data_IF_574363128901
#
_entry.id   IF_574363128901
#
_cell.length_a   1.000
_cell.length_b   1.000
_cell.length_c   1.000
_cell.angle_alpha   90.00
_cell.angle_beta   90.00
_cell.angle_gamma   90.00
#
_symmetry.space_group_name_H-M   'P 1'
#
loop_
_entity.id
_entity.type
_entity.pdbx_description
1 polymer ?
#
# COMPACT_ATOMS: atom_id res chain seq x y z
N UNK A 1 16.77 1.58 -28.67
CA UNK A 1 16.03 2.54 -28.29
C UNK A 1 16.15 3.24 -26.28
N UNK A 2 16.79 3.97 -26.03
CA UNK A 2 16.25 4.42 -25.06
C UNK A 2 15.22 5.21 -24.67
N UNK A 3 14.03 4.26 -24.15
CA UNK A 3 13.05 4.78 -23.62
C UNK A 3 12.81 5.93 -22.05
N UNK A 4 13.13 7.21 -23.31
CA UNK A 4 13.02 8.17 -22.05
C UNK A 4 11.75 8.27 -21.40
N UNK A 5 11.51 9.17 -20.26
CA UNK A 5 10.23 9.55 -19.29
C UNK A 5 10.04 10.36 -20.47
N UNK A 6 8.34 11.03 -19.99
CA UNK A 6 7.43 11.90 -20.98
C UNK A 6 6.82 12.62 -20.16
N UNK A 7 7.16 13.74 -20.09
CA UNK A 7 6.68 15.02 -18.99
C UNK A 7 5.87 15.84 -19.94
N UNK A 8 4.53 16.18 -20.14
CA UNK A 8 3.55 17.02 -20.52
C UNK A 8 2.24 17.45 -19.42
N UNK A 9 1.96 18.67 -20.58
CA UNK A 9 0.80 19.61 -19.52
C UNK A 9 1.47 20.66 -18.92
N UNK A 10 1.33 20.77 -17.70
CA UNK A 10 1.17 21.22 -16.11
C UNK A 10 1.77 20.55 -15.27
N UNK A 11 2.07 19.82 -15.61
CA UNK A 11 3.12 18.69 -14.67
C UNK A 11 4.53 19.53 -14.10
N UNK A 12 4.34 19.16 -12.53
CA UNK A 12 5.60 20.24 -11.94
C UNK A 12 6.85 18.85 -11.44
N UNK A 13 8.19 19.06 -11.99
CA UNK A 13 8.98 18.07 -11.28
C UNK A 13 10.04 19.41 -10.69
N UNK A 14 10.07 18.99 -9.39
CA UNK A 14 11.00 19.69 -8.40
C UNK A 14 12.32 19.11 -7.89
N UNK A 15 13.73 19.98 -7.90
CA UNK A 15 14.33 19.64 -7.48
C UNK A 15 15.21 18.41 -7.48
N UNK A 16 15.24 17.63 -6.67
CA UNK A 16 15.92 16.37 -6.37
C UNK A 16 15.52 15.10 -7.38
N UNK A 17 13.67 15.08 -7.21
CA UNK A 17 13.37 14.23 -8.17
C UNK A 17 14.05 13.62 -9.29
N UNK A 18 13.90 11.49 -9.09
CA UNK A 18 14.89 11.36 -9.93
C UNK A 18 13.82 10.56 -11.00
N UNK A 19 13.44 11.21 -11.94
CA UNK A 19 12.07 10.35 -13.37
C UNK A 19 13.58 9.35 -14.08
N UNK A 20 13.02 7.77 -14.07
CA UNK A 20 13.90 6.98 -14.92
C UNK A 20 12.62 6.26 -15.68
N UNK A 21 13.51 5.82 -16.79
CA UNK A 21 12.54 4.87 -17.98
C UNK A 21 11.63 5.53 -18.52
N UNK A 22 10.14 4.66 -18.83
CA UNK A 22 9.17 5.05 -19.21
C UNK A 22 8.21 5.97 -18.67
N UNK A 23 8.70 6.17 -17.30
CA UNK A 23 7.77 7.20 -16.36
C UNK A 23 6.67 8.29 -17.29
N UNK A 24 5.65 7.95 -17.16
CA UNK A 24 4.48 9.54 -17.49
C UNK A 24 3.62 10.17 -16.48
N UNK A 25 4.38 11.32 -16.41
CA UNK A 25 3.88 12.50 -16.27
C UNK A 25 3.34 13.58 -16.53
N UNK A 26 1.80 14.11 -16.16
CA UNK A 26 1.26 14.55 -16.98
C UNK A 26 -0.15 15.21 -16.45
N UNK A 27 -0.95 16.46 -16.99
CA UNK A 27 -1.62 16.66 -16.27
C UNK A 27 -1.17 17.74 -15.12
N UNK A 28 -1.50 18.05 -13.77
CA UNK A 28 -1.10 19.03 -13.01
C UNK A 28 -0.36 18.25 -11.89
N UNK A 29 -0.16 17.09 -12.29
CA UNK A 29 0.61 16.34 -11.43
C UNK A 29 1.82 16.91 -10.75
N UNK A 30 1.97 16.93 -9.27
CA UNK A 30 3.21 17.31 -9.14
C UNK A 30 4.21 16.13 -8.47
N UNK A 31 5.73 16.31 -8.51
CA UNK A 31 6.50 15.60 -8.47
C UNK A 31 7.60 15.97 -7.87
N UNK A 32 8.26 15.87 -6.52
CA UNK A 32 8.97 17.12 -6.03
C UNK A 32 9.64 16.00 -4.58
N UNK A 33 10.96 16.48 -3.61
CA UNK A 33 11.64 16.01 -3.10
C UNK A 33 12.42 15.17 -3.47
N UNK A 34 12.99 14.15 -2.53
CA UNK A 34 13.84 12.80 -3.32
C UNK A 34 13.12 11.79 -4.07
N UNK A 35 12.10 11.79 -4.42
CA UNK A 35 10.97 11.11 -4.77
C UNK A 35 11.77 10.31 -6.16
N UNK A 36 11.45 9.07 -6.00
CA UNK A 36 12.06 8.34 -7.35
C UNK A 36 11.29 7.30 -8.05
N UNK A 37 11.23 7.67 -9.42
CA UNK A 37 9.49 7.71 -10.63
C UNK A 37 10.63 6.49 -11.49
N UNK A 38 10.35 5.13 -11.53
CA UNK A 38 10.89 4.33 -12.69
C UNK A 38 10.07 3.31 -13.37
N UNK A 39 10.67 2.67 -14.36
CA UNK A 39 10.09 1.59 -15.05
C UNK A 39 8.82 2.79 -15.81
N UNK A 40 7.65 1.93 -15.72
CA UNK A 40 6.20 2.66 -16.46
C UNK A 40 5.51 3.23 -15.60
N UNK A 41 5.98 3.39 -14.65
CA UNK A 41 4.69 4.20 -13.49
C UNK A 41 4.16 5.59 -14.17
N UNK A 42 3.15 5.81 -13.71
CA UNK A 42 1.90 7.01 -14.30
C UNK A 42 1.71 7.87 -12.85
N UNK A 43 1.92 9.03 -13.20
CA UNK A 43 1.29 10.15 -11.78
C UNK A 43 0.62 11.43 -13.27
N UNK A 44 -0.46 11.53 -12.71
CA UNK A 44 -1.22 12.65 -13.31
C UNK A 44 -2.56 13.04 -12.62
N UNK A 45 -3.09 13.69 -13.37
CA UNK A 45 -3.87 14.82 -13.03
C UNK A 45 -4.01 15.68 -11.83
N UNK A 46 -4.68 15.75 -10.64
CA UNK A 46 -4.12 17.12 -9.52
C UNK A 46 -3.04 16.14 -8.23
N UNK A 47 -2.52 14.70 -8.80
CA UNK A 47 -1.47 14.17 -7.77
C UNK A 47 -0.31 14.62 -7.67
N UNK A 48 0.26 14.20 -5.95
CA UNK A 48 1.02 14.84 -5.40
C UNK A 48 1.83 13.64 -5.16
N UNK A 49 3.42 13.71 -5.76
CA UNK A 49 4.26 12.88 -5.09
C UNK A 49 5.52 13.06 -4.48
N UNK A 50 6.22 13.03 -3.20
CA UNK A 50 6.88 14.14 -2.61
C UNK A 50 8.12 13.12 -1.92
N UNK A 51 8.53 13.95 -0.37
CA UNK A 51 9.29 13.33 0.12
C UNK A 51 10.26 12.47 -0.50
N UNK A 52 10.59 10.72 0.01
CA UNK A 52 11.78 10.12 -0.04
C UNK A 52 10.70 9.01 -1.29
N UNK A 53 9.51 8.95 -1.54
CA UNK A 53 8.38 7.96 -2.14
C UNK A 53 8.84 7.56 -3.22
N UNK A 54 8.48 6.15 -3.58
CA UNK A 54 8.87 5.59 -4.43
C UNK A 54 7.95 4.85 -5.27
N UNK A 55 7.73 5.06 -6.94
CA UNK A 55 6.92 4.40 -7.57
C UNK A 55 7.48 4.35 -9.07
N UNK A 56 6.92 2.80 -9.11
CA UNK A 56 7.87 1.93 -10.08
C UNK A 56 6.29 0.51 -10.59
N UNK A 57 6.83 -0.10 -11.21
CA UNK A 57 6.41 -1.08 -12.17
C UNK A 57 5.02 -0.35 -13.14
N UNK A 58 4.11 -0.85 -12.71
CA UNK A 58 3.02 -0.07 -13.54
C UNK A 58 2.19 0.24 -12.99
N UNK A 59 2.48 1.50 -11.89
CA UNK A 59 2.02 1.63 -10.67
C UNK A 59 1.35 2.92 -11.29
N UNK A 60 0.22 3.53 -10.70
CA UNK A 60 -0.57 4.42 -11.02
C UNK A 60 -1.65 5.44 -10.01
N UNK A 61 -0.85 6.71 -10.08
CA UNK A 61 -1.19 7.85 -9.22
C UNK A 61 -1.63 8.91 -9.92
N UNK A 62 -3.38 8.81 -9.49
CA UNK A 62 -3.74 9.96 -9.91
C UNK A 62 -4.90 10.83 -9.79
N UNK A 63 -5.87 11.62 -9.88
CA UNK A 63 -7.11 12.53 -9.10
C UNK A 63 -6.00 13.29 -8.42
N UNK A 64 -6.19 13.54 -7.28
CA UNK A 64 -5.91 14.17 -6.54
C UNK A 64 -5.39 13.73 -5.14
N UNK A 65 -4.51 12.35 -5.44
CA UNK A 65 -3.82 11.61 -4.55
C UNK A 65 -2.96 12.35 -4.17
N UNK A 66 -2.35 11.75 -2.89
CA UNK A 66 -1.28 11.91 -2.26
C UNK A 66 0.33 11.20 -1.62
N UNK A 67 0.74 10.57 -2.40
CA UNK A 67 2.03 9.49 -1.84
C UNK A 67 2.91 10.51 -1.43
N UNK A 68 3.76 10.43 -0.17
CA UNK A 68 4.69 10.95 -0.05
C UNK A 68 5.37 9.95 1.49
N UNK A 69 6.28 10.67 2.48
CA UNK A 69 7.67 10.44 3.18
C UNK A 69 8.30 9.56 2.75
N UNK A 70 8.52 8.32 2.88
CA UNK A 70 9.06 6.67 2.42
C UNK A 70 8.03 5.66 1.79
N UNK A 71 6.83 6.45 1.31
CA UNK A 71 5.93 5.30 0.87
C UNK A 71 6.62 4.49 -0.36
N UNK A 72 5.48 3.57 -0.57
CA UNK A 72 6.24 2.99 -1.65
C UNK A 72 5.22 2.16 -2.44
N UNK A 73 4.76 2.59 -4.06
CA UNK A 73 3.76 2.00 -4.69
C UNK A 73 4.16 1.57 -5.56
N UNK A 74 3.97 0.18 -6.18
CA UNK A 74 4.51 -0.67 -7.08
C UNK A 74 3.58 -1.81 -7.53
N UNK A 75 3.77 -2.08 -8.91
CA UNK A 75 2.96 -3.30 -9.46
C UNK A 75 2.22 -2.90 -10.38
N UNK A 76 0.89 -3.00 -10.32
CA UNK A 76 0.25 -2.59 -11.15
C UNK A 76 -1.15 -2.06 -9.72
N UNK A 77 -0.55 -1.48 -8.89
CA UNK A 77 -0.87 -0.98 -7.73
C UNK A 77 -1.37 0.57 -8.50
N UNK A 78 -2.93 1.17 -7.88
CA UNK A 78 -3.70 1.87 -7.75
C UNK A 78 -3.89 3.22 -6.90
N UNK A 79 -3.59 4.57 -6.62
CA UNK A 79 -3.56 5.31 -5.63
C UNK A 79 -4.59 6.25 -6.23
N UNK A 80 -5.84 6.80 -6.25
CA UNK A 80 -6.55 7.42 -6.43
C UNK A 80 -7.75 8.61 -6.03
N UNK A 81 -8.11 9.30 -6.23
CA UNK A 81 -9.46 10.15 -6.24
C UNK A 81 -8.23 11.13 -4.43
N UNK A 82 -8.74 11.03 -3.61
CA UNK A 82 -8.29 12.11 -2.56
C UNK A 82 -7.73 11.02 -1.32
N UNK A 83 -6.86 9.82 -2.18
CA UNK A 83 -6.12 8.66 -1.09
C UNK A 83 -5.05 9.28 -1.21
N UNK A 84 -4.65 8.96 0.26
CA UNK A 84 -3.27 9.40 0.40
C UNK A 84 -2.16 8.06 1.23
N UNK A 85 -0.80 8.03 0.85
CA UNK A 85 -0.05 6.99 1.32
C UNK A 85 1.33 7.63 1.57
N UNK A 86 1.26 7.43 3.17
CA UNK A 86 2.56 7.87 3.40
C UNK A 86 3.22 6.85 4.79
N UNK A 87 4.00 7.90 5.00
CA UNK A 87 5.21 7.07 6.40
C UNK A 87 5.79 5.80 5.46
N UNK A 88 5.62 4.93 5.91
CA UNK A 88 6.67 3.44 5.38
C UNK A 88 5.44 2.88 4.74
N UNK A 89 4.45 2.74 4.27
CA UNK A 89 3.57 2.70 3.93
C UNK A 89 3.61 1.68 2.60
N UNK A 90 3.35 0.38 1.94
CA UNK A 90 3.37 -0.32 1.10
C UNK A 90 2.03 -0.67 0.15
N UNK A 91 2.20 -0.14 -0.90
CA UNK A 91 1.18 -0.66 -1.69
C UNK A 91 1.42 -0.92 -3.12
N UNK A 92 0.62 -2.13 -3.31
CA UNK A 92 1.56 -3.56 -4.33
C UNK A 92 0.41 -4.62 -4.97
N UNK A 93 1.12 -5.31 -5.93
CA UNK A 93 0.23 -5.90 -6.38
C UNK A 93 -1.00 -5.31 -7.31
N UNK A 94 -2.30 -5.43 -7.27
CA UNK A 94 -3.38 -5.33 -8.18
C UNK A 94 -3.81 -4.01 -7.11
N UNK A 95 -3.44 -3.71 -6.04
CA UNK A 95 -3.93 -2.84 -4.77
C UNK A 95 -4.50 -1.83 -5.52
N UNK A 96 -5.94 -1.46 -4.91
CA UNK A 96 -6.12 -0.16 -4.79
C UNK A 96 -6.67 0.11 -4.13
N UNK A 97 -5.59 2.23 -3.73
CA UNK A 97 -6.51 2.55 -2.71
C UNK A 97 -6.71 3.91 -3.00
N UNK A 98 -8.10 4.44 -2.95
CA UNK A 98 -9.26 5.20 -3.05
C UNK A 98 -10.17 6.03 -2.61
N UNK A 99 -10.55 6.67 -2.72
CA UNK A 99 -12.09 7.73 -1.42
C UNK A 99 -10.93 8.65 -1.14
N UNK A 100 -11.40 8.78 0.58
CA UNK A 100 -10.53 9.65 0.99
C UNK A 100 -9.75 8.54 2.26
N UNK A 101 -9.53 7.38 1.54
CA UNK A 101 -8.51 6.49 2.40
C UNK A 101 -7.30 6.92 2.79
N UNK A 102 -6.39 6.91 4.03
CA UNK A 102 -5.10 7.17 4.93
C UNK A 102 -4.76 5.58 5.13
N UNK A 103 -3.59 5.21 3.70
CA UNK A 103 -2.95 3.99 4.61
C UNK A 103 -1.38 4.98 5.08
N UNK A 104 -0.87 4.49 6.18
CA UNK A 104 0.50 5.02 6.64
C UNK A 104 1.22 4.12 7.62
N UNK A 105 1.90 4.35 8.60
CA UNK A 105 2.77 2.97 9.17
C UNK A 105 3.45 2.17 8.64
N UNK A 106 3.31 1.19 8.89
CA UNK A 106 3.92 -0.23 7.97
C UNK A 106 3.17 -0.66 7.27
N UNK A 107 1.78 -0.29 7.19
CA UNK A 107 0.72 -1.05 6.35
C UNK A 107 1.54 -1.42 5.14
N UNK A 108 0.98 -2.88 4.55
CA UNK A 108 1.43 -3.22 3.59
C UNK A 108 0.53 -3.80 2.38
N UNK A 109 -0.41 -3.02 1.59
CA UNK A 109 -1.58 -3.37 0.83
C UNK A 109 -0.70 -3.94 -0.09
N UNK A 110 -1.70 -5.21 -0.08
CA UNK A 110 -0.70 -5.96 -1.17
C UNK A 110 -2.27 -7.02 -2.25
N UNK A 111 -2.08 -7.71 -2.92
CA UNK A 111 -2.62 -8.61 -4.01
C UNK A 111 -3.89 -7.98 -4.10
N UNK A 112 -5.00 -7.96 -4.46
CA UNK A 112 -6.03 -7.13 -4.76
C UNK A 112 -7.09 -6.57 -4.01
N UNK A 113 -6.62 -6.21 -2.98
CA UNK A 113 -7.23 -5.51 -1.83
C UNK A 113 -7.61 -3.90 -2.10
N UNK A 114 -8.91 -3.53 -1.76
CA UNK A 114 -9.71 -2.07 -2.23
C UNK A 114 -9.45 -1.32 -0.54
N UNK A 115 -8.91 -0.56 -0.46
CA UNK A 115 -8.81 0.36 0.71
C UNK A 115 -9.73 1.73 0.44
N UNK A 116 -10.97 2.40 0.94
CA UNK A 116 -11.81 3.35 0.70
C UNK A 116 -11.49 4.04 2.26
N UNK A 117 -11.55 3.41 3.17
CA UNK A 117 -11.43 4.05 4.40
C UNK A 117 -10.16 3.54 5.15
N UNK A 118 -9.92 4.22 6.12
CA UNK A 118 -8.49 3.44 7.13
C UNK A 118 -8.80 2.63 7.72
N UNK A 119 -10.47 1.86 8.27
CA UNK A 119 -11.11 0.98 8.97
C UNK A 119 -10.90 -0.29 7.75
N UNK A 120 -10.42 -0.52 6.70
CA UNK A 120 -10.36 -0.99 5.47
C UNK A 120 -8.87 -2.17 5.63
N UNK A 121 -8.13 -1.80 6.77
CA UNK A 121 -6.82 -3.07 7.22
C UNK A 121 -6.61 -2.42 8.23
N UNK A 122 -5.96 -3.58 8.98
CA UNK A 122 -5.32 -3.70 10.82
C UNK A 122 -3.65 -3.66 10.21
N UNK A 123 -2.89 -3.12 11.41
CA UNK A 123 -1.46 -3.53 10.67
C UNK A 123 -1.41 -4.10 12.61
N UNK A 124 -0.48 -5.35 12.58
CA UNK A 124 -0.42 -5.54 13.70
C UNK A 124 1.24 -6.05 13.90
N UNK A 125 1.92 -5.84 14.75
CA UNK A 125 3.30 -6.29 15.10
C UNK A 125 3.15 -7.58 16.09
N UNK A 126 4.02 -8.54 15.36
CA UNK A 126 4.39 -9.69 16.33
C UNK A 126 5.94 -9.56 17.07
N UNK A 127 5.41 -9.24 17.74
CA UNK A 127 6.60 -9.10 19.23
C UNK A 127 7.14 -9.89 20.06
N UNK A 128 6.31 -10.90 19.75
CA UNK A 128 6.73 -12.08 20.29
C UNK A 128 7.55 -13.23 19.60
N UNK A 129 7.56 -13.13 18.33
CA UNK A 129 7.99 -14.21 17.74
C UNK A 129 9.11 -13.21 16.67
N UNK A 130 8.46 -13.16 15.31
CA UNK A 130 9.08 -12.94 13.89
C UNK A 130 9.84 -11.20 14.56
N UNK A 131 9.00 -10.56 15.36
CA UNK A 131 9.34 -9.12 14.90
C UNK A 131 8.63 -8.32 14.08
N UNK A 132 8.18 -8.98 12.96
CA UNK A 132 7.71 -8.11 11.81
C UNK A 132 6.53 -7.86 12.01
N UNK A 133 5.84 -6.94 11.05
CA UNK A 133 4.78 -6.20 10.69
C UNK A 133 3.71 -7.27 10.06
N UNK A 134 2.60 -7.04 10.40
CA UNK A 134 1.63 -8.01 8.90
C UNK A 134 -0.01 -6.85 9.12
N UNK A 135 -0.42 -6.82 8.11
CA UNK A 135 -1.02 -6.32 7.28
C UNK A 135 -2.57 -7.29 7.28
N UNK A 136 -3.56 -7.07 7.26
CA UNK A 136 -4.85 -7.79 7.09
C UNK A 136 -5.37 -6.76 6.47
N UNK A 137 -6.09 -7.10 5.55
CA UNK A 137 -6.74 -6.19 4.42
C UNK A 137 -8.19 -7.20 4.44
N UNK A 138 -9.25 -6.36 4.63
CA UNK A 138 -10.68 -6.46 5.03
C UNK A 138 -11.22 -7.32 3.56
N UNK A 139 -11.17 -6.17 2.87
CA UNK A 139 -12.09 -6.49 1.32
C UNK A 139 -11.26 -7.73 0.30
N UNK A 140 -10.29 -8.54 0.99
CA UNK A 140 -10.01 -9.80 0.35
C UNK A 140 -9.78 -10.34 1.47
N UNK A 141 -9.63 -10.17 2.44
CA UNK A 141 -9.48 -10.89 3.61
C UNK A 141 -8.27 -11.56 3.89
N UNK A 142 -7.02 -10.93 3.20
CA UNK A 142 -5.75 -11.40 2.86
C UNK A 142 -4.74 -10.85 3.95
N UNK A 143 -3.74 -11.72 4.75
CA UNK A 143 -3.03 -11.04 5.66
C UNK A 143 -1.48 -10.84 4.71
N UNK A 144 -0.71 -10.34 5.06
CA UNK A 144 0.64 -10.19 4.26
C UNK A 144 1.58 -9.71 5.52
N UNK A 145 2.72 -10.95 5.53
CA UNK A 145 3.59 -11.20 6.19
C UNK A 145 5.09 -11.12 5.49
N UNK A 146 5.70 -10.09 5.64
CA UNK A 146 6.89 -10.07 4.82
C UNK A 146 6.91 -10.26 3.60
N UNK A 147 7.12 -11.90 2.98
CA UNK A 147 6.80 -12.27 1.25
C UNK A 147 5.69 -13.51 1.44
N UNK A 148 5.18 -13.56 2.68
CA UNK A 148 3.94 -14.50 2.78
C UNK A 148 2.45 -13.19 2.36
N UNK A 149 1.61 -14.22 1.74
CA UNK A 149 0.36 -13.43 1.12
C UNK A 149 -0.75 -14.64 1.24
N UNK A 150 -1.79 -14.67 2.15
CA UNK A 150 -2.30 -15.83 2.13
C UNK A 150 -3.70 -15.08 3.41
N UNK A 151 -4.38 -16.49 3.27
CA UNK A 151 -5.49 -16.21 4.31
C UNK A 151 -4.85 -16.40 5.64
N UNK A 152 -5.99 -16.35 6.94
CA UNK A 152 -5.61 -16.53 8.18
C UNK A 152 -4.79 -18.04 8.31
N UNK A 153 -5.60 -19.05 8.57
CA UNK A 153 -5.49 -20.35 8.34
C UNK A 153 -4.00 -20.85 7.43
N UNK A 154 -4.04 -20.43 6.42
CA UNK A 154 -2.74 -20.53 5.56
C UNK A 154 -1.28 -20.37 6.87
N UNK A 155 -1.74 -19.04 7.17
CA UNK A 155 -0.55 -18.35 7.96
C UNK A 155 -0.51 -18.79 9.23
N UNK A 156 -1.41 -19.51 9.96
CA UNK A 156 -1.59 -20.42 11.27
C UNK A 156 -0.24 -21.25 10.62
N UNK A 157 -0.93 -22.15 9.40
CA UNK A 157 -0.25 -23.46 9.06
C UNK A 157 1.48 -23.40 9.04
N UNK A 158 1.83 -22.18 8.43
CA UNK A 158 3.30 -21.76 8.02
C UNK A 158 3.74 -21.38 8.91
N UNK A 159 3.15 -20.63 10.34
CA UNK A 159 3.94 -20.40 11.22
C UNK A 159 4.20 -21.57 12.05
N UNK A 160 3.44 -22.49 12.20
CA UNK A 160 3.85 -23.81 13.13
C UNK A 160 4.46 -24.29 13.01
N UNK A 161 4.56 -24.69 11.35
CA UNK A 161 5.61 -25.50 10.63
C UNK A 161 7.45 -24.83 11.29
N UNK A 162 7.32 -23.36 11.04
CA UNK A 162 8.52 -22.56 11.59
C UNK A 162 8.75 -22.57 13.15
N UNK A 163 7.76 -22.69 13.79
CA UNK A 163 8.28 -23.03 15.25
C UNK A 163 6.41 -23.06 16.29
N UNK A 164 6.60 -23.89 17.49
CA UNK A 164 5.49 -23.79 17.97
C UNK A 164 5.26 -22.62 18.50
N UNK A 165 6.01 -21.57 18.90
CA UNK A 165 5.71 -20.24 19.69
C UNK A 165 5.50 -19.41 18.61
N UNK A 166 5.80 -19.73 17.02
CA UNK A 166 5.61 -18.65 15.79
C UNK A 166 4.06 -18.95 15.79
N UNK A 167 3.56 -20.00 15.81
CA UNK A 167 2.32 -20.48 15.64
C UNK A 167 1.11 -20.08 16.56
N UNK A 168 1.61 -20.52 17.62
CA UNK A 168 0.71 -19.41 18.84
C UNK A 168 0.25 -18.30 18.46
N UNK A 169 1.89 -17.75 18.69
CA UNK A 169 1.55 -16.19 18.11
C UNK A 169 0.45 -15.28 16.88
N UNK A 170 1.20 -16.23 15.95
CA UNK A 170 0.02 -15.97 14.84
C UNK A 170 -1.30 -16.48 14.88
N UNK A 171 -1.63 -17.84 15.26
CA UNK A 171 -2.85 -18.31 15.83
C UNK A 171 -3.84 -17.01 16.54
N UNK A 172 -3.18 -16.55 17.91
CA UNK A 172 -3.63 -15.75 18.34
C UNK A 172 -3.82 -14.43 17.28
N UNK A 173 -3.21 -13.73 17.08
CA UNK A 173 -3.30 -12.69 15.93
C UNK A 173 -4.81 -12.69 15.15
N UNK A 174 -4.61 -13.83 14.31
CA UNK A 174 -5.86 -14.24 13.37
C UNK A 174 -7.04 -14.09 14.37
N UNK A 175 -7.38 -14.93 15.24
CA UNK A 175 -8.46 -14.93 15.86
C UNK A 175 -9.03 -13.38 16.49
N UNK A 176 -7.69 -12.46 17.31
CA UNK A 176 -8.10 -11.43 17.14
C UNK A 176 -8.66 -10.13 15.88
N UNK A 177 -8.17 -10.37 14.79
CA UNK A 177 -8.56 -10.21 13.67
C UNK A 177 -9.93 -10.25 13.32
N UNK A 178 -10.36 -11.97 13.57
CA UNK A 178 -11.57 -12.26 13.19
C UNK A 178 -12.74 -11.87 14.37
N UNK A 179 -12.35 -11.39 15.40
CA UNK A 179 -13.11 -10.96 16.73
C UNK A 179 -13.51 -9.47 16.22
N UNK A 180 -12.18 -8.51 15.66
CA UNK A 180 -12.72 -7.69 14.85
C UNK A 180 -13.54 -7.08 13.90
N UNK A 181 -13.29 -8.32 13.28
CA UNK A 181 -14.86 -8.18 12.15
C UNK A 181 -15.61 -8.95 12.61
N UNK A 182 -15.96 -9.40 13.60
CA UNK A 182 -17.66 -9.73 13.91
C UNK A 182 -17.90 -8.66 14.89
N UNK A 183 -17.30 -8.06 15.52
CA UNK A 183 -17.34 -6.82 16.08
C UNK A 183 -18.08 -5.53 14.97
N UNK A 184 -17.14 -5.47 14.08
CA UNK A 184 -16.97 -4.37 12.70
C UNK A 184 -18.61 -4.73 12.08
N UNK A 185 -18.81 -5.96 11.55
CA UNK A 185 -20.19 -6.55 10.99
C UNK A 185 -21.12 -6.27 11.95
N UNK A 186 -21.43 -6.43 13.02
CA UNK A 186 -22.33 -6.44 14.25
C UNK A 186 -23.05 -4.36 14.31
N UNK A 187 -21.98 -3.91 14.54
CA UNK A 187 -22.21 -2.33 14.44
C UNK A 187 -22.44 -1.73 12.86
N UNK A 188 -22.28 -1.71 11.86
CA UNK A 188 -23.19 -1.70 10.62
C UNK A 188 -24.59 -2.42 10.38
N UNK A 189 -24.73 -3.66 10.69
CA UNK A 189 -26.37 -3.82 11.17
C UNK A 189 -27.18 -3.20 11.72
N UNK A 190 -26.37 -2.03 13.08
CA UNK A 190 -27.50 -1.49 13.92
C UNK A 190 -27.38 0.34 13.41
N UNK A 191 -26.82 0.62 11.75
CA UNK A 191 -26.73 1.69 11.62
C UNK A 191 -27.76 1.74 10.21
#
# INVERSE_FOLDING_TARGET
MAHMARIYGNAEIHTNAKIRNRVRIYQNAFVGGDALLYEQAKVYGNAQVYGNAEIYGNAEIYGSAWVFDDAVVRGLAKVYCHAKVCEYAKVQGNAKVRGRARVNGYATISGDAIIESSDDYIVLRNNWSSGRNFTYTRSNQLFRVGCFLGTGDELIEKAYKDSQLSGDCYEASVLYVKMLEQAFAHNKQKQ
#
